data_IF_176094688835
#
_entry.id   IF_176094688835
#
_cell.length_a   1.000
_cell.length_b   1.000
_cell.length_c   1.000
_cell.angle_alpha   90.00
_cell.angle_beta   90.00
_cell.angle_gamma   90.00
#
_symmetry.space_group_name_H-M   'P 1'
#
loop_
_entity.id
_entity.type
_entity.pdbx_description
1 polymer ?
#
# COMPACT_ATOMS: atom_id res chain seq x y z
N UNK A 1 -5.10 -4.94 8.10
CA UNK A 1 -4.21 -4.23 7.32
C UNK A 1 -3.50 -4.90 6.36
N UNK A 2 -3.82 -4.43 5.02
CA UNK A 2 -3.36 -5.25 4.21
C UNK A 2 -2.61 -4.33 2.93
N UNK A 3 -1.58 -5.15 2.26
CA UNK A 3 -0.20 -4.35 1.97
C UNK A 3 -0.87 -3.44 0.98
N UNK A 4 -1.88 -3.91 0.01
CA UNK A 4 -2.84 -3.57 -1.10
C UNK A 4 -2.88 -1.99 -0.42
N UNK A 5 -4.07 -2.49 0.81
CA UNK A 5 -4.27 -1.03 1.09
C UNK A 5 -3.22 0.05 1.60
N UNK A 6 -2.21 -0.22 2.09
CA UNK A 6 -1.14 0.63 2.51
C UNK A 6 -0.73 0.98 1.06
N UNK A 7 -0.69 0.28 -0.35
CA UNK A 7 -0.40 0.96 -1.10
C UNK A 7 -1.13 1.88 -2.14
N UNK A 8 -2.09 1.83 -1.39
CA UNK A 8 -3.19 2.86 -1.73
C UNK A 8 -2.98 4.08 -1.62
N UNK A 9 -2.90 3.73 -0.13
CA UNK A 9 -3.41 4.96 1.14
C UNK A 9 -2.08 5.46 0.75
N UNK A 10 -0.34 5.36 0.47
CA UNK A 10 0.72 5.83 0.02
C UNK A 10 0.40 6.55 -1.13
N UNK A 11 -0.45 5.96 -1.85
CA UNK A 11 -0.35 6.78 -3.40
C UNK A 11 -1.42 8.16 -3.33
N UNK A 12 -2.50 7.95 -2.77
CA UNK A 12 -3.36 8.71 -2.09
C UNK A 12 -2.88 10.41 -1.66
N UNK A 13 -1.62 10.00 -0.63
CA UNK A 13 -1.16 10.84 0.35
C UNK A 13 -0.16 11.29 -0.54
N UNK A 14 0.88 10.73 -1.74
CA UNK A 14 1.82 11.32 -2.70
C UNK A 14 0.79 12.10 -3.76
N UNK A 15 -0.69 11.38 -4.34
CA UNK A 15 -0.87 12.39 -5.54
C UNK A 15 -1.97 13.71 -4.65
N UNK A 16 -2.11 13.58 -3.49
CA UNK A 16 -2.62 14.55 -2.61
C UNK A 16 -4.38 14.59 -3.63
N UNK A 17 -4.36 13.42 -4.08
CA UNK A 17 -6.05 13.17 -4.56
C UNK A 17 -6.33 12.07 -5.17
N UNK A 18 -7.66 11.48 -4.60
CA UNK A 18 -8.39 10.19 -5.23
C UNK A 18 -8.41 9.60 -6.30
N UNK A 19 -8.87 10.79 -7.11
CA UNK A 19 -8.91 10.35 -8.46
C UNK A 19 -7.73 10.15 -9.25
N UNK A 20 -6.86 11.16 -8.97
CA UNK A 20 -5.51 11.01 -9.43
C UNK A 20 -4.80 9.58 -9.26
N UNK A 21 -5.01 9.49 -7.44
CA UNK A 21 -4.21 7.93 -7.24
C UNK A 21 -4.56 7.01 -7.85
N UNK A 22 -6.10 6.76 -7.78
CA UNK A 22 -7.15 5.48 -8.68
C UNK A 22 -6.17 6.01 -10.17
N UNK A 23 -6.45 6.59 -10.69
CA UNK A 23 -5.47 6.95 -12.56
C UNK A 23 -4.70 6.04 -12.20
N UNK A 24 -3.77 6.19 -11.46
CA UNK A 24 -2.25 5.82 -11.42
C UNK A 24 -2.00 4.04 -10.89
N UNK A 25 -3.03 3.73 -10.31
CA UNK A 25 -3.18 2.59 -9.69
C UNK A 25 -4.21 1.47 -10.67
N UNK A 26 -4.97 2.12 -11.99
CA UNK A 26 -5.52 1.37 -12.59
C UNK A 26 -6.63 0.75 -11.63
N UNK A 27 -7.07 1.29 -10.95
CA UNK A 27 -8.01 1.13 -9.86
C UNK A 27 -9.68 2.44 -10.22
N UNK A 28 -10.61 1.89 -9.33
CA UNK A 28 -11.57 2.63 -9.25
C UNK A 28 -11.39 3.95 -8.18
N UNK A 29 -12.41 4.86 -8.02
CA UNK A 29 -12.24 5.67 -7.35
C UNK A 29 -12.89 5.32 -5.95
N UNK A 30 -13.67 4.35 -6.16
CA UNK A 30 -14.80 3.47 -5.47
C UNK A 30 -13.53 2.82 -4.50
N UNK A 31 -12.56 1.63 -4.94
CA UNK A 31 -11.79 1.05 -4.55
C UNK A 31 -10.51 1.73 -3.61
N UNK A 32 -10.17 2.74 -4.34
CA UNK A 32 -9.28 3.70 -3.47
C UNK A 32 -9.67 4.36 -2.41
N UNK A 33 -10.95 4.79 -2.35
CA UNK A 33 -12.05 5.59 -0.97
C UNK A 33 -12.49 4.50 0.04
N UNK A 34 -12.52 2.76 -0.68
CA UNK A 34 -12.63 2.26 0.63
C UNK A 34 -11.32 1.58 0.88
N UNK A 35 -10.36 1.70 0.33
CA UNK A 35 -8.97 0.91 1.13
C UNK A 35 -8.88 1.97 2.28
N UNK A 36 -8.78 3.04 1.64
CA UNK A 36 -7.99 4.12 3.30
C UNK A 36 -9.35 4.49 4.05
N UNK A 37 -10.23 4.24 3.80
CA UNK A 37 -12.02 4.02 4.25
C UNK A 37 -11.39 2.71 5.63
N UNK A 38 -10.72 1.54 5.47
CA UNK A 38 -11.24 0.92 5.43
C UNK A 38 -9.70 0.28 6.59
N UNK A 39 -8.82 1.35 6.36
CA UNK A 39 -7.30 1.60 7.16
C UNK A 39 -8.34 2.28 8.20
N UNK A 40 -8.43 3.63 7.97
CA UNK A 40 -9.09 4.23 9.03
C UNK A 40 -9.99 3.59 9.90
N UNK A 41 -10.97 2.78 9.74
CA UNK A 41 -11.73 2.56 10.27
C UNK A 41 -10.90 1.21 11.66
N UNK A 42 -10.10 0.48 10.82
CA UNK A 42 -9.68 -0.63 11.43
C UNK A 42 -8.67 0.15 12.54
N UNK A 43 -7.76 1.36 12.36
CA UNK A 43 -6.72 1.79 12.94
C UNK A 43 -7.68 2.90 13.93
N UNK A 44 -9.03 3.52 14.12
CA UNK A 44 -9.82 4.04 14.67
C UNK A 44 -9.13 5.36 14.52
N UNK A 45 -8.73 5.84 13.71
CA UNK A 45 -8.32 7.34 13.91
C UNK A 45 -8.50 7.94 12.41
N UNK A 46 -8.61 9.29 11.81
CA UNK A 46 -8.39 9.44 10.67
C UNK A 46 -6.96 9.87 10.26
N UNK A 47 -6.46 9.10 9.05
CA UNK A 47 -5.07 9.44 8.33
C UNK A 47 -5.17 10.37 7.63
N UNK A 48 -6.45 11.10 6.39
CA UNK A 48 -6.69 12.36 5.45
C UNK A 48 -7.64 13.47 6.14
N UNK A 49 -7.08 14.14 6.33
CA UNK A 49 -7.83 15.62 6.34
C UNK A 49 -8.57 15.75 5.02
N UNK A 50 -9.67 15.97 4.85
CA UNK A 50 -10.22 16.27 3.15
C UNK A 50 -11.23 17.48 3.75
N UNK A 51 -10.93 18.36 2.28
CA UNK A 51 -12.16 19.52 2.29
C UNK A 51 -12.05 19.57 0.71
N UNK A 52 -12.54 20.08 -0.02
CA UNK A 52 -13.35 20.72 -1.34
C UNK A 52 -12.13 20.18 -2.40
N UNK A 53 -11.57 20.54 -1.93
CA UNK A 53 -9.95 20.96 -2.99
C UNK A 53 -8.64 20.28 -2.71
N UNK A 54 -8.69 19.90 -1.22
CA UNK A 54 -7.44 19.35 -0.55
C UNK A 54 -7.34 17.71 -0.19
N UNK A 55 -6.63 17.13 -0.06
CA UNK A 55 -6.49 16.14 1.04
C UNK A 55 -4.98 16.23 1.58
N UNK A 56 -4.94 16.38 2.77
CA UNK A 56 -3.70 15.96 3.28
C UNK A 56 -3.94 15.24 4.33
N UNK A 57 -2.42 15.03 5.05
CA UNK A 57 -2.08 13.56 6.08
C UNK A 57 -2.60 14.21 7.36
N UNK A 58 -3.54 13.67 8.47
CA UNK A 58 -2.85 14.07 9.85
C UNK A 58 -1.85 13.30 10.20
N UNK A 59 -1.39 13.71 11.22
CA UNK A 59 -0.42 13.26 12.27
C UNK A 59 -0.17 12.01 12.28
N UNK A 60 -1.68 11.07 12.35
CA UNK A 60 -1.64 9.77 12.42
C UNK A 60 -1.57 9.18 11.11
N UNK A 61 -2.12 9.93 9.91
CA UNK A 61 -1.39 9.56 8.42
C UNK A 61 -0.34 10.03 8.53
N UNK A 62 0.42 10.94 8.78
CA UNK A 62 1.94 10.92 8.72
C UNK A 62 2.59 9.61 9.01
N UNK A 63 2.11 9.48 10.60
CA UNK A 63 3.32 8.44 10.71
C UNK A 63 3.10 6.57 10.35
N UNK A 64 1.86 6.36 9.86
CA UNK A 64 1.60 5.47 8.98
C UNK A 64 2.27 5.64 7.70
N UNK A 65 1.88 6.95 7.03
CA UNK A 65 2.74 6.77 5.80
C UNK A 65 4.66 6.30 5.86
N UNK A 66 4.72 6.71 6.95
CA UNK A 66 6.59 6.37 7.06
C UNK A 66 6.63 4.89 7.10
N UNK A 67 5.84 4.30 8.19
CA UNK A 67 6.14 3.13 8.17
C UNK A 67 5.47 2.39 7.00
N UNK A 68 4.74 2.83 6.59
CA UNK A 68 4.18 1.56 5.31
C UNK A 68 4.96 1.72 4.01
N UNK A 69 5.62 3.06 4.06
CA UNK A 69 6.84 3.16 3.25
C UNK A 69 7.93 1.74 3.54
N UNK A 70 8.30 2.13 4.57
CA UNK A 70 9.12 0.82 4.98
C UNK A 70 8.46 -0.34 4.59
N UNK A 71 7.43 -0.81 5.28
CA UNK A 71 6.73 -2.28 5.18
C UNK A 71 7.10 -2.35 3.61
N UNK A 72 6.49 -1.22 2.35
CA UNK A 72 6.23 -2.03 1.44
C UNK A 72 7.42 -2.18 0.55
N UNK A 73 8.90 -1.44 0.66
CA UNK A 73 10.23 -1.76 0.38
C UNK A 73 10.34 -2.66 0.77
N UNK A 74 10.11 -3.05 2.03
CA UNK A 74 10.34 -4.36 2.64
C UNK A 74 9.67 -6.10 1.74
N UNK A 75 8.65 -5.66 1.47
CA UNK A 75 7.81 -6.67 0.87
C UNK A 75 8.41 -6.42 -0.55
N UNK A 76 8.47 -6.21 -1.11
CA UNK A 76 9.20 -5.79 -2.71
C UNK A 76 10.71 -6.63 -2.54
N UNK A 77 11.37 -6.12 -1.50
CA UNK A 77 12.71 -6.66 -1.37
C UNK A 77 12.89 -8.30 -1.31
N UNK A 78 11.67 -8.60 -0.15
CA UNK A 78 11.37 -9.73 -0.17
C UNK A 78 11.31 -11.39 -1.41
N UNK A 79 10.29 -10.52 -1.82
CA UNK A 79 9.80 -11.06 -3.19
C UNK A 79 11.08 -11.10 -4.42
N UNK A 80 11.64 -10.21 -4.77
CA UNK A 80 13.24 -10.22 -4.93
C UNK A 80 14.05 -10.88 -4.58
N UNK A 81 14.19 -11.37 -2.95
CA UNK A 81 15.12 -12.17 -2.52
C UNK A 81 14.61 -13.40 -3.30
N UNK A 82 13.52 -13.87 -3.13
CA UNK A 82 12.80 -15.17 -3.65
C UNK A 82 12.91 -15.32 -4.74
N UNK A 83 13.22 -14.44 -5.78
CA UNK A 83 13.15 -14.68 -7.32
C UNK A 83 14.84 -14.80 -7.43
N UNK A 84 15.60 -13.97 -6.82
CA UNK A 84 16.97 -14.22 -6.80
C UNK A 84 17.13 -15.94 -6.12
N UNK A 85 17.11 -16.19 -5.03
CA UNK A 85 17.28 -17.46 -4.67
C UNK A 85 16.96 -18.78 -5.47
N UNK A 86 15.58 -18.51 -6.22
CA UNK A 86 15.45 -19.47 -7.05
C UNK A 86 16.07 -19.74 -8.58
N UNK A 87 16.69 -18.70 -8.83
CA UNK A 87 17.48 -18.64 -9.84
C UNK A 87 19.13 -19.37 -9.46
N UNK A 88 19.20 -18.99 -8.63
CA UNK A 88 20.82 -20.00 -8.13
C UNK A 88 20.80 -20.76 -8.03
N UNK A 89 19.54 -21.48 -7.23
CA UNK A 89 19.05 -23.09 -7.17
C UNK A 89 18.81 -23.90 -8.02
N UNK A 90 19.76 -24.30 -8.76
CA UNK A 90 19.26 -25.08 -10.25
C UNK A 90 19.00 -26.64 -10.04
N UNK A 91 19.12 -27.06 -8.54
CA UNK A 91 18.64 -28.64 -8.47
C UNK A 91 17.76 -28.78 -7.14
N UNK A 92 16.91 -27.80 -7.37
CA UNK A 92 15.66 -27.64 -6.30
C UNK A 92 14.83 -29.03 -6.52
N UNK A 93 14.41 -29.94 -6.04
CA UNK A 93 13.22 -30.51 -6.14
C UNK A 93 11.73 -29.78 -6.37
N UNK A 94 11.09 -30.48 -7.07
CA UNK A 94 9.51 -29.51 -7.41
C UNK A 94 9.11 -29.43 -5.86
N UNK A 95 8.36 -28.34 -5.72
CA UNK A 95 7.65 -28.24 -4.39
C UNK A 95 6.96 -29.10 -3.57
N UNK A 96 6.67 -29.83 -2.58
CA UNK A 96 5.85 -30.94 -2.57
C UNK A 96 4.05 -30.24 -3.02
N UNK A 97 3.48 -30.82 -3.23
CA UNK A 97 1.90 -30.68 -3.64
C UNK A 97 1.58 -29.82 -2.64
N UNK A 98 1.01 -28.99 -2.44
CA UNK A 98 0.15 -28.59 -0.84
C UNK A 98 -1.55 -29.37 -1.26
#
# INVERSE_FOLDING_TARGET
>A
MELEQLRIFCTVAACRSFTRAAKQLFVSHSTTSRAVSALERELGVPLLARDRHTVALTPAGQALLAGAEDLLQQADALAAAVHTAAETAPELPAPPEA
#
